data_IF_356891588553
#
_entry.id   IF_356891588553
#
_cell.length_a   1.000
_cell.length_b   1.000
_cell.length_c   1.000
_cell.angle_alpha   90.00
_cell.angle_beta   90.00
_cell.angle_gamma   90.00
#
_symmetry.space_group_name_H-M   'P 1'
#
loop_
_entity.id
_entity.type
_entity.pdbx_description
1 polymer ?
#
# COMPACT_ATOMS: atom_id res chain seq x y z
N UNK A 1 14.17 14.61 14.38
CA UNK A 1 13.79 15.90 13.82
C UNK A 1 12.97 15.28 12.36
N UNK A 2 11.54 15.94 12.08
CA UNK A 2 10.35 15.50 11.37
C UNK A 2 10.63 16.51 10.42
N UNK A 3 10.36 15.72 8.92
CA UNK A 3 10.07 16.43 8.24
C UNK A 3 8.50 16.35 7.42
N UNK A 4 7.61 17.37 7.57
CA UNK A 4 6.38 17.58 6.79
C UNK A 4 6.43 17.98 5.38
N UNK A 5 5.93 17.45 4.79
CA UNK A 5 5.63 16.66 3.17
C UNK A 5 3.81 17.02 3.27
N UNK A 6 3.59 18.02 2.70
CA UNK A 6 1.98 18.21 1.63
C UNK A 6 1.96 17.19 0.77
N UNK A 7 0.94 16.88 0.91
CA UNK A 7 0.51 15.56 0.04
C UNK A 7 -1.29 15.83 -0.39
N UNK A 8 -1.08 15.53 -1.60
CA UNK A 8 -2.61 15.60 -2.37
C UNK A 8 -2.50 14.29 -3.04
N UNK A 9 -3.82 13.24 -2.88
CA UNK A 9 -4.26 12.06 -3.32
C UNK A 9 -4.29 12.40 -4.85
N UNK A 10 -3.40 11.55 -5.79
CA UNK A 10 -4.20 12.14 -7.35
C UNK A 10 -5.98 10.88 -7.50
N UNK A 11 -5.85 10.06 -6.55
CA UNK A 11 -7.30 9.07 -6.87
C UNK A 11 -8.43 10.35 -6.33
N UNK A 12 -8.34 10.44 -4.96
CA UNK A 12 -9.79 10.94 -4.40
C UNK A 12 -9.32 12.29 -4.19
N UNK A 13 -7.84 13.20 -4.41
CA UNK A 13 -7.65 14.63 -4.24
C UNK A 13 -7.91 15.00 -2.84
N UNK A 14 -7.75 13.83 -1.80
CA UNK A 14 -7.84 14.20 -0.10
C UNK A 14 -6.06 14.87 0.32
N UNK A 15 -6.07 16.17 0.86
CA UNK A 15 -4.77 16.56 1.24
C UNK A 15 -4.31 15.61 2.64
N UNK A 16 -3.09 15.68 2.95
CA UNK A 16 -2.96 15.30 4.14
C UNK A 16 -1.07 15.62 4.34
N UNK A 17 -0.81 15.79 5.48
CA UNK A 17 0.71 16.45 5.75
C UNK A 17 1.28 14.62 6.23
N UNK A 18 2.20 14.19 5.38
CA UNK A 18 3.08 13.39 5.62
C UNK A 18 4.64 13.43 6.72
N UNK A 19 4.37 12.94 7.52
CA UNK A 19 5.59 13.37 8.62
C UNK A 19 6.49 12.12 8.33
N UNK A 20 7.78 12.69 8.06
CA UNK A 20 9.07 11.58 7.79
C UNK A 20 10.10 12.21 8.51
N UNK A 21 10.10 10.73 9.40
CA UNK A 21 11.79 11.30 10.66
C UNK A 21 12.59 11.08 9.66
N UNK A 22 13.44 11.62 9.88
CA UNK A 22 14.79 11.69 9.76
C UNK A 22 15.54 10.88 10.50
N UNK A 23 16.59 10.27 9.57
CA UNK A 23 17.62 9.31 10.60
C UNK A 23 17.74 9.27 11.51
N UNK A 24 18.40 11.11 11.94
CA UNK A 24 18.69 11.52 13.33
C UNK A 24 17.35 11.69 13.90
N UNK A 25 16.37 11.15 13.89
CA UNK A 25 14.87 10.95 14.95
C UNK A 25 15.07 10.05 16.30
N UNK A 26 15.63 10.49 17.37
CA UNK A 26 16.05 9.95 18.64
C UNK A 26 14.91 8.84 18.61
N UNK A 27 13.81 8.80 18.70
CA UNK A 27 12.36 8.38 19.18
C UNK A 27 11.89 7.27 18.05
N UNK A 28 12.30 6.08 18.57
CA UNK A 28 11.38 4.65 18.23
C UNK A 28 10.32 4.60 17.77
N UNK A 29 9.16 5.01 18.43
CA UNK A 29 7.49 4.91 18.39
C UNK A 29 7.28 6.07 17.05
N UNK A 30 6.92 4.81 16.11
CA UNK A 30 6.32 4.90 14.63
C UNK A 30 5.07 6.81 14.87
N UNK A 31 4.50 6.14 15.86
CA UNK A 31 3.34 7.67 16.53
C UNK A 31 4.30 8.94 17.20
N UNK A 32 5.11 8.59 17.39
CA UNK A 32 5.96 9.68 18.26
C UNK A 32 6.27 10.81 17.25
N UNK A 33 5.15 11.95 17.32
CA UNK A 33 5.28 13.59 16.58
C UNK A 33 6.50 13.93 17.40
N UNK A 34 7.11 14.82 16.75
CA UNK A 34 8.41 15.49 16.97
C UNK A 34 7.51 16.68 17.45
N UNK A 35 8.18 17.38 18.88
CA UNK A 35 7.71 18.79 18.84
C UNK A 35 7.77 19.55 17.85
N UNK A 36 6.82 20.70 17.70
CA UNK A 36 7.02 21.59 16.59
C UNK A 36 8.16 22.58 16.25
N UNK A 37 9.10 22.66 17.76
CA UNK A 37 10.17 23.35 17.22
C UNK A 37 11.28 22.35 16.26
N UNK A 38 11.47 21.13 16.48
CA UNK A 38 11.71 20.14 15.66
C UNK A 38 11.00 19.68 14.19
N UNK A 39 9.91 20.24 14.09
CA UNK A 39 8.84 19.98 12.78
C UNK A 39 9.45 20.68 11.73
N UNK A 40 10.07 20.55 10.35
CA UNK A 40 10.30 21.22 9.43
C UNK A 40 9.28 21.22 8.35
N UNK A 41 8.80 22.51 7.90
CA UNK A 41 8.31 21.75 6.40
C UNK A 41 9.00 21.79 5.04
N UNK A 42 9.19 20.56 4.26
CA UNK A 42 9.86 20.63 3.31
C UNK A 42 8.46 20.63 2.05
N UNK A 43 9.04 21.64 1.29
CA UNK A 43 8.67 21.98 -0.16
C UNK A 43 7.63 22.93 0.22
N UNK A 44 6.25 23.38 -0.79
CA UNK A 44 5.31 24.43 -0.74
C UNK A 44 4.08 23.84 -0.39
N UNK A 45 3.54 24.38 0.73
CA UNK A 45 2.51 23.74 1.58
C UNK A 45 1.13 24.69 0.26
N UNK A 46 1.45 25.24 -0.56
CA UNK A 46 0.90 25.82 -1.66
C UNK A 46 0.27 24.84 -2.68
N UNK A 47 1.50 23.94 -3.35
CA UNK A 47 1.79 23.17 -3.77
C UNK A 47 1.96 21.78 -3.24
N UNK A 48 1.01 21.16 -2.71
CA UNK A 48 1.33 19.82 -2.31
C UNK A 48 1.85 18.97 -3.72
N UNK A 49 2.49 17.84 -3.57
CA UNK A 49 3.02 16.83 -4.22
C UNK A 49 1.83 15.83 -4.31
N UNK A 50 1.53 15.15 -5.57
CA UNK A 50 0.26 14.37 -5.89
C UNK A 50 1.30 12.84 -5.26
N UNK A 51 0.84 12.56 -4.68
CA UNK A 51 1.03 11.24 -4.27
C UNK A 51 -0.21 10.26 -3.94
N UNK A 52 -0.21 9.12 -3.88
CA UNK A 52 -1.41 7.83 -3.40
C UNK A 52 -1.60 8.25 -1.70
N UNK A 53 -2.88 8.07 -1.30
CA UNK A 53 -3.27 8.02 -0.08
C UNK A 53 -3.33 6.49 0.31
N UNK A 54 -3.02 5.83 1.34
CA UNK A 54 -3.19 4.75 1.80
C UNK A 54 -4.55 4.49 1.78
N UNK A 55 -5.33 4.66 2.01
CA UNK A 55 -7.22 4.36 1.62
C UNK A 55 -6.83 3.72 -0.17
N UNK A 56 -6.87 3.98 -0.32
CA UNK A 56 -6.14 4.55 -2.43
C UNK A 56 -5.53 3.06 -2.51
N UNK A 57 -4.34 3.13 -1.50
CA UNK A 57 -3.15 2.17 -2.57
C UNK A 57 -3.73 0.57 -1.75
N UNK A 58 -4.73 0.43 -0.69
CA UNK A 58 -5.67 -0.49 0.32
C UNK A 58 -6.49 -1.34 -0.66
N UNK A 59 -7.20 -0.11 -1.25
CA UNK A 59 -8.07 -0.29 -2.41
C UNK A 59 -7.82 -0.87 -3.79
N UNK A 60 -6.28 -0.48 -4.03
CA UNK A 60 -6.10 -1.32 -5.28
C UNK A 60 -4.97 -2.54 -5.30
N UNK A 61 -4.46 -2.26 -4.40
CA UNK A 61 -4.18 -3.90 -3.58
C UNK A 61 -4.87 -4.73 -3.21
N UNK A 62 -6.01 -4.63 -2.63
CA UNK A 62 -7.42 -5.26 -2.65
C UNK A 62 -8.18 -5.80 -4.11
N UNK A 63 -7.85 -5.12 -5.05
CA UNK A 63 -8.49 -5.24 -6.70
C UNK A 63 -7.62 -6.63 -7.05
N UNK A 64 -6.47 -6.20 -7.17
CA UNK A 64 -5.13 -6.92 -7.59
C UNK A 64 -5.13 -8.28 -6.71
N UNK A 65 -5.45 -8.77 -5.35
CA UNK A 65 -5.65 -9.69 -4.90
C UNK A 65 -7.18 -10.76 -5.52
N UNK A 66 -7.79 -10.00 -5.53
CA UNK A 66 -8.97 -10.58 -5.86
C UNK A 66 -8.57 -11.30 -7.24
N UNK A 67 -8.47 -10.26 -8.31
CA UNK A 67 -7.87 -10.89 -10.00
C UNK A 67 -6.80 -12.20 -9.36
N UNK A 68 -6.31 -11.88 -8.24
CA UNK A 68 -4.76 -13.04 -8.59
C UNK A 68 -5.62 -14.56 -7.92
N UNK A 69 -6.58 -14.29 -7.08
CA UNK A 69 -7.11 -15.11 -6.56
C UNK A 69 -8.30 -16.12 -7.39
N UNK A 70 -8.95 -15.46 -8.31
CA UNK A 70 -9.45 -16.07 -8.94
C UNK A 70 -8.89 -16.17 -10.35
N UNK A 71 -7.20 -16.12 -10.93
CA UNK A 71 -6.92 -16.29 -12.01
C UNK A 71 -6.48 -17.96 -10.91
N UNK A 72 -5.70 -17.83 -9.63
CA UNK A 72 -5.71 -19.00 -8.96
C UNK A 72 -6.86 -20.29 -9.44
N UNK A 73 -7.76 -20.17 -8.38
CA UNK A 73 -8.92 -20.51 -8.89
C UNK A 73 -9.09 -21.44 -10.31
N UNK A 74 -8.90 -20.25 -11.61
CA UNK A 74 -9.15 -20.72 -12.67
C UNK A 74 -8.16 -21.32 -13.13
N UNK A 75 -6.68 -21.40 -12.38
CA UNK A 75 -5.84 -22.41 -12.71
C UNK A 75 -6.32 -23.55 -12.04
N UNK A 76 -6.37 -24.02 -10.83
CA UNK A 76 -6.57 -25.35 -9.48
C UNK A 76 -7.45 -25.77 -10.61
N UNK A 77 -9.25 -25.58 -11.37
CA UNK A 77 -9.54 -26.30 -11.93
C UNK A 77 -8.77 -26.97 -13.36
N UNK A 78 -8.01 -26.48 -13.90
CA UNK A 78 -7.19 -26.85 -15.45
C UNK A 78 -6.36 -28.36 -14.48
N UNK A 79 -5.55 -27.90 -13.28
CA UNK A 79 -4.89 -28.97 -12.96
C UNK A 79 -5.64 -29.93 -12.56
N UNK A 80 -6.85 -29.54 -11.88
CA UNK A 80 -7.37 -30.55 -11.47
C UNK A 80 -8.03 -31.94 -12.56
N UNK A 81 -8.00 -31.43 -14.16
CA UNK A 81 -8.14 -32.26 -14.75
C UNK A 81 -7.44 -33.26 -15.21
N UNK A 82 -6.19 -32.62 -14.90
CA UNK A 82 -5.33 -34.03 -14.88
C UNK A 82 -4.67 -35.16 -14.51
N UNK A 83 -5.15 -34.97 -12.73
CA UNK A 83 -5.07 -35.51 -11.89
C UNK A 83 -6.40 -36.70 -11.36
N UNK A 84 -7.18 -36.68 -12.45
CA UNK A 84 -9.15 -37.33 -12.31
C UNK A 84 -9.31 -37.85 -13.45
N UNK A 85 -8.31 -38.29 -14.36
CA UNK A 85 -8.71 -39.09 -15.17
C UNK A 85 -7.70 -40.67 -14.81
N UNK A 86 -6.92 -41.10 -13.48
CA UNK A 86 -5.79 -42.39 -14.02
C UNK A 86 -6.83 -43.25 -12.82
N UNK A 87 -8.04 -43.15 -12.61
CA UNK A 87 -8.66 -44.25 -11.68
C UNK A 87 -9.36 -45.35 -12.94
N UNK A 88 -9.31 -45.64 -14.25
CA UNK A 88 -9.89 -46.56 -14.69
C UNK A 88 -8.46 -47.72 -15.51
N UNK A 89 -8.68 -48.83 -15.14
CA UNK A 89 -7.88 -49.90 -15.37
C UNK A 89 -6.50 -50.00 -14.87
N UNK A 90 -6.77 -50.95 -13.93
CA UNK A 90 -6.13 -52.16 -13.54
C UNK A 90 -6.64 -52.66 -11.92
N UNK A 91 -7.42 -53.72 -11.54
CA UNK A 91 -7.58 -55.03 -12.96
C UNK A 91 -8.71 -55.96 -11.72
#
# INVERSE_FOLDING_TARGET
>A
MCELHPQKCAACKKVWTAHKKLASCESQDPDARCPESLCMYVGNPRKPVKSECDACRDAREALEDEEEEEAEERGWWRLGRVVGEERGLRG
#
